data_IF_157833249345
#
_entry.id   IF_157833249345
#
_cell.length_a   1.000
_cell.length_b   1.000
_cell.length_c   1.000
_cell.angle_alpha   90.00
_cell.angle_beta   90.00
_cell.angle_gamma   90.00
#
_symmetry.space_group_name_H-M   'P 1'
#
loop_
_entity.id
_entity.type
_entity.pdbx_description
1 polymer ?
#
# COMPACT_ATOMS: atom_id res chain seq x y z
N UNK A 1 7.31 -5.04 -25.15
CA UNK A 1 6.64 -4.43 -23.96
C UNK A 1 5.52 -3.62 -24.23
N UNK A 2 4.31 -3.88 -24.37
CA UNK A 2 3.45 -2.55 -24.77
C UNK A 2 3.43 -1.61 -24.00
N UNK A 3 3.32 -0.30 -24.37
CA UNK A 3 3.11 1.22 -23.75
C UNK A 3 2.21 0.98 -22.44
N UNK A 4 1.36 -0.05 -21.90
CA UNK A 4 0.29 -0.51 -20.62
C UNK A 4 1.84 -0.99 -19.90
N UNK A 5 2.42 -1.96 -20.39
CA UNK A 5 3.55 -3.03 -19.12
C UNK A 5 4.02 -2.07 -19.18
N UNK A 6 4.47 -1.16 -19.67
CA UNK A 6 5.76 -0.46 -19.51
C UNK A 6 5.53 0.95 -18.19
N UNK A 7 4.45 1.50 -18.01
CA UNK A 7 3.71 2.31 -17.56
C UNK A 7 3.45 1.22 -16.07
N UNK A 8 2.82 0.00 -16.25
CA UNK A 8 2.66 -0.60 -15.33
C UNK A 8 3.95 -1.42 -14.38
N UNK A 9 4.48 -1.91 -15.32
CA UNK A 9 6.22 -1.56 -14.82
C UNK A 9 6.79 -0.33 -13.81
N UNK A 10 6.38 0.42 -14.43
CA UNK A 10 7.05 1.65 -13.48
C UNK A 10 6.57 2.30 -12.12
N UNK A 11 4.89 1.70 -12.46
CA UNK A 11 4.43 1.75 -11.08
C UNK A 11 4.24 1.11 -9.98
N UNK A 12 4.91 -0.23 -10.33
CA UNK A 12 5.36 -1.34 -9.64
C UNK A 12 6.62 -0.98 -8.85
N UNK A 13 7.80 -0.73 -9.68
CA UNK A 13 8.74 0.01 -9.34
C UNK A 13 8.77 1.04 -8.11
N UNK A 14 7.79 2.57 -8.00
CA UNK A 14 7.79 2.97 -7.44
C UNK A 14 6.68 1.98 -6.30
N UNK A 15 5.66 1.96 -6.39
CA UNK A 15 4.77 0.93 -5.30
C UNK A 15 6.13 -0.33 -4.37
N UNK A 16 6.66 -0.76 -4.93
CA UNK A 16 7.93 -1.78 -4.04
C UNK A 16 9.04 -0.28 -3.49
N UNK A 17 9.08 0.71 -3.41
CA UNK A 17 9.88 1.57 -2.34
C UNK A 17 8.75 2.10 -1.84
N UNK A 18 7.69 2.23 -2.07
CA UNK A 18 6.84 2.49 -0.62
C UNK A 18 6.55 1.36 -0.16
N UNK A 19 6.12 0.10 -0.75
CA UNK A 19 5.93 -0.68 0.42
C UNK A 19 7.08 -1.69 1.10
N UNK A 20 8.39 -1.45 0.84
CA UNK A 20 9.50 -1.56 1.77
C UNK A 20 9.59 -0.55 2.69
N UNK A 21 9.45 0.67 2.30
CA UNK A 21 9.34 1.49 3.39
C UNK A 21 8.42 1.49 4.45
N UNK A 22 7.42 1.24 3.77
CA UNK A 22 6.16 0.98 5.04
C UNK A 22 6.02 -0.22 5.65
N UNK A 23 6.24 -1.05 5.17
CA UNK A 23 5.79 -2.57 5.50
C UNK A 23 6.95 -3.14 6.34
N UNK A 24 8.29 -2.99 5.88
CA UNK A 24 9.88 -3.24 6.39
C UNK A 24 10.05 -1.95 7.57
N UNK A 25 10.12 -0.68 6.92
CA UNK A 25 10.77 0.11 8.17
C UNK A 25 9.74 0.83 8.83
N UNK A 26 9.00 0.01 9.57
CA UNK A 26 8.65 0.14 10.68
C UNK A 26 8.91 1.72 11.46
N UNK A 27 8.24 3.14 11.03
CA UNK A 27 8.23 4.11 11.52
C UNK A 27 7.49 4.59 12.72
N UNK A 28 8.70 3.58 13.68
CA UNK A 28 8.46 3.23 15.66
C UNK A 28 8.20 4.84 16.34
N UNK A 29 7.97 5.85 15.58
CA UNK A 29 7.69 6.39 16.04
C UNK A 29 6.71 7.46 16.88
N UNK A 30 5.24 7.26 16.59
CA UNK A 30 4.04 7.77 17.01
C UNK A 30 3.53 6.44 17.95
N UNK A 31 4.21 5.33 18.44
CA UNK A 31 3.14 4.53 19.60
C UNK A 31 3.03 5.13 20.61
N UNK A 32 3.73 6.24 20.87
CA UNK A 32 4.10 6.59 22.49
C UNK A 32 2.77 7.96 22.84
N UNK A 33 2.03 8.70 21.76
CA UNK A 33 1.40 9.78 21.85
C UNK A 33 0.21 9.60 22.03
N UNK A 34 -0.37 9.06 21.20
CA UNK A 34 -1.84 8.40 20.64
C UNK A 34 -1.98 7.53 20.31
N UNK A 35 -2.68 6.30 20.86
CA UNK A 35 -2.98 4.87 20.10
C UNK A 35 -3.54 5.11 18.73
N UNK A 36 -3.31 4.62 18.01
CA UNK A 36 -4.03 4.40 16.52
C UNK A 36 -3.60 6.37 15.38
N UNK A 37 -2.93 6.72 16.24
CA UNK A 37 -2.09 7.93 14.89
C UNK A 37 -1.05 7.35 14.40
N UNK A 38 -0.45 6.56 14.29
CA UNK A 38 0.88 6.55 13.70
C UNK A 38 0.22 5.35 12.50
N UNK A 39 -0.78 4.72 12.93
CA UNK A 39 -1.48 3.36 11.69
C UNK A 39 -2.42 4.96 10.68
N UNK A 40 -2.89 5.73 11.34
CA UNK A 40 -3.66 6.61 10.51
C UNK A 40 -2.72 7.36 9.45
N UNK A 41 -1.48 8.22 10.28
CA UNK A 41 -0.53 8.58 9.20
C UNK A 41 -0.34 7.68 8.23
N UNK A 42 0.43 6.35 8.58
CA UNK A 42 0.43 5.22 7.72
C UNK A 42 0.18 5.53 6.91
N UNK A 43 -1.58 4.83 6.92
CA UNK A 43 -2.49 4.97 6.02
C UNK A 43 -2.67 5.94 5.13
N UNK A 44 -2.91 7.79 5.57
CA UNK A 44 -3.05 8.35 4.85
C UNK A 44 -1.67 7.94 3.92
N UNK A 45 -0.79 8.12 4.21
CA UNK A 45 0.56 8.49 3.48
C UNK A 45 0.73 7.06 2.23
N UNK A 46 0.02 6.18 2.68
CA UNK A 46 -0.30 4.88 1.67
C UNK A 46 -1.17 5.27 0.77
N UNK A 47 -2.25 6.07 1.00
CA UNK A 47 -3.63 5.93 0.05
C UNK A 47 -2.97 7.67 -1.05
N UNK A 48 -2.59 8.46 -0.44
CA UNK A 48 -1.75 9.36 -1.38
C UNK A 48 -0.67 9.37 -2.20
N UNK A 49 0.28 8.46 -1.74
CA UNK A 49 1.67 7.98 -2.51
C UNK A 49 0.57 7.12 -3.13
N UNK A 50 0.06 6.01 -3.38
CA UNK A 50 -0.39 5.53 -4.51
C UNK A 50 -1.66 5.69 -5.76
N UNK A 51 -2.16 6.88 -5.22
CA UNK A 51 -2.65 7.94 -6.25
C UNK A 51 -2.17 8.59 -6.47
N UNK A 52 -1.33 8.80 -5.85
CA UNK A 52 -0.65 9.85 -7.20
C UNK A 52 0.68 9.13 -8.07
N UNK A 53 0.91 7.76 -7.57
CA UNK A 53 1.70 7.23 -8.68
C UNK A 53 0.49 6.09 -9.38
N UNK A 54 -0.61 5.88 -9.48
CA UNK A 54 -1.44 5.64 -10.13
C UNK A 54 -1.96 6.70 -11.52
N UNK A 55 -1.69 7.68 -10.91
CA UNK A 55 -2.23 8.89 -11.73
C UNK A 55 -1.22 9.42 -13.35
N UNK A 56 0.00 9.42 -12.10
CA UNK A 56 1.38 9.93 -12.77
C UNK A 56 1.56 8.56 -13.90
N UNK A 57 1.28 7.50 -14.34
CA UNK A 57 1.35 6.14 -15.01
C UNK A 57 0.40 6.26 -15.84
N UNK A 58 -0.52 7.04 -15.58
CA UNK A 58 -2.26 6.61 -16.20
C UNK A 58 -2.48 5.34 -16.14
N UNK A 59 -2.42 5.07 -14.94
CA UNK A 59 -3.19 3.43 -14.72
C UNK A 59 -4.94 3.88 -14.46
N UNK A 60 -5.67 2.41 -14.77
CA UNK A 60 -6.83 2.95 -14.76
C UNK A 60 -7.87 3.05 -13.08
N UNK A 61 -8.97 3.48 -12.40
CA UNK A 61 -9.11 3.97 -11.36
C UNK A 61 -9.80 2.81 -10.62
N UNK A 62 -10.19 1.82 -11.54
CA UNK A 62 -9.87 -0.07 -10.81
C UNK A 62 -9.21 -0.06 -10.02
N UNK A 63 -7.80 0.08 -10.22
CA UNK A 63 -6.74 -0.58 -9.84
C UNK A 63 -6.57 0.78 -8.36
N UNK A 64 -7.41 2.09 -8.52
CA UNK A 64 -6.75 2.70 -6.87
C UNK A 64 -7.83 1.75 -5.65
N UNK A 65 -9.31 1.54 -6.41
CA UNK A 65 -10.24 0.95 -5.67
C UNK A 65 -9.62 -0.13 -5.25
N UNK A 66 -9.11 -0.97 -5.46
CA UNK A 66 -9.10 -2.39 -5.02
C UNK A 66 -7.43 -1.87 -3.78
N UNK A 67 -6.69 -0.98 -4.17
CA UNK A 67 -5.85 -1.12 -3.19
C UNK A 67 -5.95 -0.02 -2.45
N UNK A 68 -7.14 0.45 -2.36
CA UNK A 68 -7.38 1.51 -1.14
C UNK A 68 -8.03 0.36 -0.25
N UNK A 69 -9.06 -0.63 -1.14
CA UNK A 69 -9.52 -1.77 -0.19
C UNK A 69 -8.66 -2.38 0.99
N UNK A 70 -7.30 -2.89 0.08
CA UNK A 70 -6.17 -3.32 1.00
C UNK A 70 -5.56 -2.28 2.06
N UNK A 71 -5.37 -1.40 1.85
CA UNK A 71 -5.07 -0.21 2.42
C UNK A 71 -6.13 0.02 3.84
N UNK A 72 -7.01 -0.30 3.42
CA UNK A 72 -8.11 0.51 4.49
C UNK A 72 -8.57 -0.95 5.51
N UNK A 73 -8.06 -2.38 5.01
CA UNK A 73 -8.46 -3.73 5.80
C UNK A 73 -7.40 -3.34 6.91
N UNK A 74 -6.16 -2.92 6.42
CA UNK A 74 -4.88 -2.49 7.28
C UNK A 74 -5.39 -1.70 8.00
N UNK A 75 -5.72 -0.56 7.77
CA UNK A 75 -5.99 0.04 9.17
C UNK A 75 -6.96 -0.44 9.86
N UNK A 76 -8.51 -0.73 9.61
CA UNK A 76 -9.16 -1.26 10.29
C UNK A 76 -8.18 -2.52 11.37
N UNK A 77 -7.38 -3.56 10.79
CA UNK A 77 -7.08 -4.37 11.92
C UNK A 77 -5.63 -3.46 12.54
N UNK A 78 -5.08 -2.59 12.05
CA UNK A 78 -4.36 -1.84 13.17
C UNK A 78 -4.57 -1.34 14.20
N UNK A 79 -6.21 -0.87 14.42
CA UNK A 79 -6.56 -0.16 15.43
C UNK A 79 -7.66 -1.09 16.45
N UNK A 80 -7.01 -2.65 16.35
CA UNK A 80 -7.13 -3.39 17.54
C UNK A 80 -5.96 -3.55 17.99
N UNK A 81 -5.78 -3.14 19.89
CA UNK A 81 -4.67 -3.69 20.24
C UNK A 81 -4.76 -4.57 20.87
N UNK A 82 -3.30 -5.34 20.72
CA UNK A 82 -2.69 -6.55 21.02
C UNK A 82 -3.23 -7.73 19.86
N UNK A 83 -4.25 -7.43 19.59
CA UNK A 83 -4.11 -8.42 17.68
C UNK A 83 -3.92 -7.85 16.77
N UNK A 84 -3.77 -6.93 16.25
CA UNK A 84 -3.16 -5.71 15.26
C UNK A 84 -1.63 -5.86 14.94
N UNK A 85 -0.84 -6.29 15.80
CA UNK A 85 0.42 -6.10 15.69
C UNK A 85 1.18 -7.70 15.48
N UNK A 86 -0.26 -8.87 15.56
CA UNK A 86 0.19 -10.25 15.07
C UNK A 86 -0.06 -9.92 13.51
N UNK A 87 -1.58 -9.72 13.54
CA UNK A 87 -1.98 -9.36 12.26
C UNK A 87 -1.36 -8.42 10.76
N UNK A 88 -1.34 -7.39 11.65
CA UNK A 88 -0.40 -6.64 10.60
C UNK A 88 0.89 -6.78 10.01
N UNK A 89 1.99 -7.72 10.64
CA UNK A 89 2.74 -8.15 10.50
C UNK A 89 2.09 -9.71 9.23
N UNK A 90 1.37 -9.97 9.34
CA UNK A 90 0.52 -11.13 8.28
C UNK A 90 -0.09 -10.34 6.73
N UNK A 91 -0.33 -9.34 7.58
CA UNK A 91 -1.33 -8.59 6.40
C UNK A 91 -0.65 -7.35 5.65
N UNK A 92 0.61 -7.18 5.38
CA UNK A 92 0.97 -6.26 4.20
C UNK A 92 0.48 -5.71 2.95
N UNK A 93 -0.07 -4.63 3.29
CA UNK A 93 -1.37 -3.92 2.38
C UNK A 93 -0.84 -3.25 1.37
N UNK A 94 0.84 -2.42 1.73
CA UNK A 94 1.17 -2.17 0.43
C UNK A 94 1.96 -2.91 -0.27
N UNK A 95 2.55 -4.16 -0.27
CA UNK A 95 2.98 -5.37 -1.18
C UNK A 95 1.74 -5.99 -1.75
N UNK A 96 1.02 -5.98 -0.66
CA UNK A 96 -0.65 -6.45 -1.67
C UNK A 96 -1.09 -5.72 -2.75
N UNK A 97 -0.67 -4.36 -2.61
CA UNK A 97 -1.08 -3.84 -4.00
C UNK A 97 -0.02 -3.59 -4.97
N UNK A 98 1.42 -4.01 -4.70
CA UNK A 98 2.16 -4.21 -5.62
C UNK A 98 2.10 -5.31 -6.21
N UNK A 99 1.48 -6.76 -5.41
CA UNK A 99 1.50 -8.54 -6.46
C UNK A 99 0.13 -7.96 -6.86
N UNK A 100 -1.07 -6.80 -6.76
CA UNK A 100 -2.21 -6.78 -7.32
C UNK A 100 -1.48 -6.26 -8.74
N UNK A 101 -0.39 -5.33 -8.98
CA UNK A 101 -0.56 -4.54 -10.17
C UNK A 101 1.05 -5.88 -11.08
N UNK A 102 1.16 -6.35 -10.34
CA UNK A 102 2.15 -7.84 -11.26
C UNK A 102 1.44 -8.42 -11.62
N UNK A 103 0.28 -9.17 -10.90
CA UNK A 103 -0.72 -10.15 -11.79
C UNK A 103 -1.49 -9.21 -12.95
N UNK A 104 -1.14 -8.28 -12.37
CA UNK A 104 -2.06 -7.14 -13.85
C UNK A 104 -1.05 -7.14 -14.70
N UNK A 105 0.22 -7.36 -14.62
CA UNK A 105 1.36 -6.97 -15.63
C UNK A 105 1.50 -8.59 -16.25
N UNK A 106 1.21 -9.44 -15.80
CA UNK A 106 1.45 -10.73 -16.27
C UNK A 106 -0.08 -11.39 -17.00
N UNK A 107 -0.43 -11.06 -16.86
CA UNK A 107 -2.15 -11.16 -17.87
C UNK A 107 -2.48 -10.66 -18.95
N UNK A 108 -1.43 -9.61 -19.39
CA UNK A 108 -1.36 -9.06 -20.35
C UNK A 108 -0.15 -9.03 -21.56
#
# INVERSE_FOLDING_TARGET
>A
MTTKEQKIKSAVKELEKLAKWMDDYHFDVIIGLIPGAGDFASYLISVIYTHKVLKKHGLHKAYFTKMLTNLTVDFIIGLVPAIGDLIDFLYKANRRNVDLLKKEQKEN
#
